data_IF_051996213867
#
_entry.id   IF_051996213867
#
_cell.length_a   1.000
_cell.length_b   1.000
_cell.length_c   1.000
_cell.angle_alpha   90.00
_cell.angle_beta   90.00
_cell.angle_gamma   90.00
#
_symmetry.space_group_name_H-M   'P 1'
#
loop_
_entity.id
_entity.type
_entity.pdbx_description
1 polymer ?
#
# COMPACT_ATOMS: atom_id res chain seq x y z
N UNK A 1 2.89 -16.40 14.57
CA UNK A 1 3.10 -16.20 12.70
C UNK A 1 2.96 -14.53 12.33
N UNK A 2 3.34 -13.87 11.39
CA UNK A 2 3.64 -12.98 11.19
C UNK A 2 1.76 -12.40 10.75
N UNK A 3 1.14 -13.10 9.97
CA UNK A 3 -0.07 -12.64 8.85
C UNK A 3 -1.05 -13.91 9.94
N UNK A 4 -1.10 -14.30 10.78
CA UNK A 4 -1.78 -14.69 11.98
C UNK A 4 -2.85 -14.36 12.08
N UNK A 5 -2.92 -12.93 12.43
CA UNK A 5 -4.06 -12.39 12.95
C UNK A 5 -4.93 -11.80 11.51
N UNK A 6 -4.23 -11.24 10.34
CA UNK A 6 -4.25 -10.62 9.01
C UNK A 6 -5.63 -11.65 8.59
N UNK A 7 -4.88 -13.05 8.83
CA UNK A 7 -5.88 -14.12 8.21
C UNK A 7 -6.62 -14.40 9.06
N UNK A 8 -7.05 -14.82 10.13
CA UNK A 8 -8.51 -14.65 11.01
C UNK A 8 -9.41 -13.69 10.76
N UNK A 9 -9.32 -12.58 10.46
CA UNK A 9 -10.02 -11.53 10.58
C UNK A 9 -10.18 -11.67 8.72
N UNK A 10 -10.03 -12.62 7.69
CA UNK A 10 -10.60 -12.60 6.28
C UNK A 10 -10.82 -13.73 6.07
N UNK A 11 -11.93 -13.79 5.00
CA UNK A 11 -12.70 -14.79 4.40
C UNK A 11 -12.00 -14.67 3.07
N UNK A 12 -11.03 -15.80 2.29
CA UNK A 12 -10.80 -15.56 1.07
C UNK A 12 -12.10 -15.99 0.27
N UNK A 13 -12.70 -16.53 0.37
CA UNK A 13 -13.96 -16.65 -0.55
C UNK A 13 -14.55 -15.48 -0.70
N UNK A 14 -14.43 -14.21 0.48
CA UNK A 14 -15.57 -13.58 0.47
C UNK A 14 -14.80 -11.75 0.12
N UNK A 15 -13.57 -11.78 0.17
CA UNK A 15 -13.50 -10.41 0.32
C UNK A 15 -11.63 -10.83 -1.45
N UNK A 16 -11.75 -9.75 -1.94
CA UNK A 16 -11.08 -9.62 -2.95
C UNK A 16 -9.29 -9.55 -1.97
N UNK A 17 -9.57 -9.05 -1.08
CA UNK A 17 -7.84 -8.59 -0.38
C UNK A 17 -7.18 -10.05 -1.01
N UNK A 18 -5.89 -10.11 -1.16
CA UNK A 18 -4.97 -11.28 -1.17
C UNK A 18 -4.78 -11.58 0.57
N UNK A 19 -4.93 -13.22 0.04
CA UNK A 19 -5.14 -13.83 1.80
C UNK A 19 -4.31 -14.86 1.08
N UNK A 20 -3.10 -15.41 1.18
CA UNK A 20 -1.75 -16.05 0.88
C UNK A 20 -1.68 -17.39 1.93
N UNK A 21 -1.50 -18.01 1.73
CA UNK A 21 -1.52 -19.09 3.15
C UNK A 21 -0.27 -19.76 3.39
N UNK A 22 0.69 -19.00 2.28
CA UNK A 22 2.47 -19.43 2.53
C UNK A 22 2.59 -18.67 3.32
N UNK A 23 3.98 -18.85 4.09
CA UNK A 23 4.63 -18.19 5.20
C UNK A 23 5.12 -17.36 4.41
N UNK A 24 5.61 -15.87 4.98
CA UNK A 24 6.35 -14.34 4.47
C UNK A 24 7.48 -15.06 3.94
N UNK A 25 8.12 -14.22 3.00
CA UNK A 25 9.56 -14.63 2.25
C UNK A 25 10.25 -13.37 2.55
N UNK A 26 11.11 -12.86 3.33
CA UNK A 26 11.93 -11.63 3.44
C UNK A 26 12.33 -11.27 2.24
N UNK A 27 11.75 -9.80 2.38
CA UNK A 27 12.33 -9.17 1.02
C UNK A 27 13.51 -8.10 0.91
N UNK A 28 13.68 -7.03 -0.04
CA UNK A 28 14.14 -5.81 -0.12
C UNK A 28 14.40 -5.14 1.33
N UNK A 29 12.92 -4.94 2.39
CA UNK A 29 12.50 -4.21 2.92
C UNK A 29 12.91 -2.81 2.70
N UNK A 30 12.64 -2.54 1.41
CA UNK A 30 12.65 -0.90 0.82
C UNK A 30 11.37 -0.70 0.15
N UNK A 31 10.43 -1.33 0.29
CA UNK A 31 8.61 -0.57 -0.84
C UNK A 31 8.07 -0.26 0.08
N UNK A 32 7.39 0.68 -0.15
CA UNK A 32 6.04 1.38 0.77
C UNK A 32 4.91 1.63 -0.39
N UNK A 33 3.44 1.50 0.22
CA UNK A 33 2.69 1.96 -0.27
C UNK A 33 1.65 2.63 0.55
N UNK A 34 1.24 3.83 0.38
CA UNK A 34 0.02 4.37 1.09
C UNK A 34 -1.14 4.16 -0.20
N UNK A 35 -2.33 3.80 0.96
CA UNK A 35 -3.50 3.71 0.09
C UNK A 35 -3.99 4.31 1.00
N UNK A 36 -5.47 5.21 0.09
CA UNK A 36 -6.62 5.92 0.96
C UNK A 36 -7.86 4.93 0.99
N UNK A 37 -8.04 4.85 2.05
CA UNK A 37 -9.14 4.02 2.03
C UNK A 37 -10.54 4.44 2.65
N UNK A 38 -11.11 4.41 1.92
CA UNK A 38 -12.77 5.02 2.06
C UNK A 38 -13.57 4.25 3.33
N UNK A 39 -13.48 3.33 3.81
CA UNK A 39 -14.01 2.95 4.71
C UNK A 39 -15.35 3.77 5.65
N UNK A 40 -15.73 2.98 7.29
CA UNK A 40 -17.14 3.67 7.99
C UNK A 40 -15.75 5.32 8.20
N UNK A 41 -15.04 5.65 8.28
CA UNK A 41 -14.09 7.00 7.98
C UNK A 41 -13.08 6.64 7.26
N UNK A 42 -13.00 7.87 6.09
CA UNK A 42 -11.71 8.24 5.53
C UNK A 42 -10.39 8.21 6.79
N UNK A 43 -9.46 7.09 5.70
CA UNK A 43 -8.17 7.22 6.51
C UNK A 43 -6.62 6.95 5.46
N UNK A 44 -5.85 7.10 5.68
CA UNK A 44 -4.71 6.39 4.90
C UNK A 44 -3.73 5.56 5.98
N UNK A 45 -3.90 4.57 5.18
CA UNK A 45 -3.27 3.18 5.39
C UNK A 45 -1.75 3.25 5.15
N UNK A 46 -0.54 3.41 5.97
CA UNK A 46 0.99 3.72 5.60
C UNK A 46 1.40 2.17 5.86
N UNK A 47 1.95 1.63 4.71
CA UNK A 47 2.54 0.16 5.01
C UNK A 47 3.99 0.22 4.48
N UNK A 48 5.28 -0.19 5.26
CA UNK A 48 6.70 -0.13 4.80
C UNK A 48 6.76 -2.10 4.61
N UNK A 49 7.25 -2.21 3.54
CA UNK A 49 7.66 -3.65 3.87
C UNK A 49 8.63 -4.21 4.81
N UNK A 50 8.66 -5.29 5.46
CA UNK A 50 9.82 -5.54 6.74
C UNK A 50 9.69 -7.36 6.97
N UNK A 51 10.50 -7.87 6.52
CA UNK A 51 10.82 -9.30 7.04
C UNK A 51 9.45 -9.76 6.39
N UNK A 52 9.48 -9.19 4.96
CA UNK A 52 8.35 -10.02 4.16
C UNK A 52 6.61 -9.95 4.69
N UNK A 53 6.91 -8.87 5.53
CA UNK A 53 4.91 -8.47 5.47
C UNK A 53 5.27 -6.89 5.50
N UNK A 54 4.26 -6.11 5.18
CA UNK A 54 3.84 -4.99 5.66
C UNK A 54 3.52 -4.60 6.71
N UNK A 55 4.55 -4.03 7.54
CA UNK A 55 4.18 -3.07 8.82
C UNK A 55 3.36 -2.22 8.32
N UNK A 56 1.80 -1.93 9.22
CA UNK A 56 1.10 -0.99 8.34
C UNK A 56 0.61 -0.41 9.82
N UNK A 57 0.07 0.89 9.62
CA UNK A 57 -0.30 2.05 10.46
C UNK A 57 -1.53 2.91 9.24
N UNK A 58 -2.89 2.82 9.87
CA UNK A 58 -3.56 4.14 9.83
C UNK A 58 -3.50 5.33 10.59
N UNK A 59 -3.59 6.00 9.25
CA UNK A 59 -3.56 7.47 9.84
C UNK A 59 -4.64 8.30 9.27
N UNK A 60 -5.70 8.72 10.44
CA UNK A 60 -7.05 9.22 10.25
C UNK A 60 -6.99 10.86 9.49
N UNK A 61 -5.85 12.12 9.62
CA UNK A 61 -5.99 12.47 8.89
C UNK A 61 -5.08 12.30 7.55
N UNK A 62 -4.33 11.49 7.23
CA UNK A 62 -3.22 11.31 5.99
C UNK A 62 -1.91 11.64 6.55
N UNK A 63 -0.94 11.26 5.90
CA UNK A 63 0.75 11.81 6.00
C UNK A 63 0.56 13.39 6.25
N UNK A 64 1.42 13.60 7.27
CA UNK A 64 2.01 15.23 7.49
C UNK A 64 2.97 15.91 6.06
N UNK A 65 2.49 16.93 5.77
CA UNK A 65 3.28 17.51 4.34
C UNK A 65 4.33 18.42 4.89
N UNK A 66 3.47 19.38 6.26
CA UNK A 66 4.29 20.41 6.84
C UNK A 66 5.29 19.93 7.75
N UNK A 67 6.51 19.98 8.25
CA UNK A 67 7.43 19.80 9.27
C UNK A 67 6.67 20.14 10.65
N UNK A 68 7.11 19.32 12.00
CA UNK A 68 6.20 19.79 12.95
C UNK A 68 4.99 19.65 12.96
N UNK A 69 3.95 18.91 12.34
CA UNK A 69 2.64 18.71 12.02
C UNK A 69 2.64 17.19 12.42
N UNK A 70 1.92 16.95 13.63
CA UNK A 70 1.62 15.53 14.03
C UNK A 70 0.65 15.29 13.65
N UNK A 71 0.55 13.66 13.26
CA UNK A 71 -0.22 12.79 13.37
C UNK A 71 -0.49 11.48 14.00
N UNK A 72 -2.17 11.34 14.44
CA UNK A 72 -2.04 10.00 14.93
C UNK A 72 -2.01 9.07 13.73
N UNK A 73 -0.94 7.95 14.63
CA UNK A 73 -1.15 6.74 14.17
C UNK A 73 -1.26 5.15 14.24
N UNK A 74 -2.58 4.84 14.02
CA UNK A 74 -2.85 3.25 14.37
C UNK A 74 -2.32 2.11 13.94
N UNK A 75 -1.27 1.65 15.26
CA UNK A 75 -0.96 0.25 14.57
C UNK A 75 -1.92 -0.46 13.86
N UNK A 76 -2.05 -1.60 13.01
CA UNK A 76 -2.91 -2.54 12.72
C UNK A 76 -1.72 -3.39 12.31
N UNK A 77 -2.74 -4.81 12.49
CA UNK A 77 -1.92 -5.98 11.98
C UNK A 77 -0.95 -6.06 10.78
N UNK A 78 0.19 -6.61 10.64
CA UNK A 78 0.99 -6.82 9.73
C UNK A 78 -0.37 -7.29 8.17
N UNK A 79 0.41 -6.99 7.28
CA UNK A 79 -0.26 -7.60 5.77
C UNK A 79 0.27 -7.89 4.94
N UNK A 80 0.16 -8.60 4.20
CA UNK A 80 1.01 -9.44 2.88
C UNK A 80 1.84 -8.63 1.99
N UNK A 81 2.44 -9.04 1.61
CA UNK A 81 3.47 -8.38 0.52
C UNK A 81 2.67 -8.10 -0.41
N UNK A 82 1.77 -8.86 -1.40
CA UNK A 82 0.78 -8.61 -2.32
C UNK A 82 0.00 -7.46 -2.22
N UNK A 83 -0.09 -7.25 -0.92
CA UNK A 83 -1.36 -5.97 -0.63
C UNK A 83 -0.54 -4.24 -1.12
N UNK A 84 1.07 -4.49 -1.56
CA UNK A 84 1.45 -3.41 -2.51
C UNK A 84 0.92 -2.71 -3.34
N UNK A 85 0.29 -3.28 -4.07
CA UNK A 85 -0.54 -3.42 -5.56
C UNK A 85 -1.82 -3.46 -5.19
N UNK A 86 -2.65 -3.74 -4.06
CA UNK A 86 -3.65 -4.06 -3.94
C UNK A 86 -4.87 -2.25 -4.05
N UNK A 87 -5.44 -2.57 -4.76
CA UNK A 87 -6.97 -1.61 -4.95
C UNK A 87 -7.94 -2.19 -5.07
N UNK A 88 -9.25 -1.53 -4.84
CA UNK A 88 -10.23 -2.50 -4.98
C UNK A 88 -11.46 -2.09 -3.78
N UNK A 89 -12.72 -2.73 -4.45
CA UNK A 89 -13.79 -2.87 -3.59
C UNK A 89 -13.73 -3.62 -2.35
N UNK A 90 -13.50 -3.62 -0.94
CA UNK A 90 -13.88 -4.76 -0.11
C UNK A 90 -15.17 -4.83 0.59
N UNK A 91 -15.87 -6.02 0.42
CA UNK A 91 -17.51 -5.81 0.76
C UNK A 91 -17.57 -5.10 1.94
N UNK A 92 -18.83 -4.27 2.39
CA UNK A 92 -19.69 -4.22 3.53
C UNK A 92 -19.84 -5.34 4.22
N UNK A 93 -19.79 -5.53 5.46
CA UNK A 93 -19.79 -6.45 6.78
C UNK A 93 -18.59 -7.50 6.91
N UNK A 94 -17.48 -7.19 5.46
CA UNK A 94 -16.29 -7.68 5.79
C UNK A 94 -15.18 -6.89 6.74
N UNK A 95 -14.01 -7.23 7.17
CA UNK A 95 -13.04 -7.02 8.02
C UNK A 95 -12.63 -5.41 6.96
N UNK A 96 -12.42 -4.43 7.33
CA UNK A 96 -11.81 -3.21 6.45
C UNK A 96 -13.09 -2.84 5.34
N UNK A 97 -13.93 -3.42 5.44
CA UNK A 97 -15.27 -2.83 4.50
C UNK A 97 -14.70 -1.94 3.73
N UNK A 98 -15.02 -1.18 2.50
CA UNK A 98 -14.75 0.61 1.83
C UNK A 98 -13.92 -0.15 0.94
N UNK A 99 -13.90 1.15 -0.02
CA UNK A 99 -13.07 1.32 -0.70
C UNK A 99 -11.54 1.48 -0.73
N UNK A 100 -10.64 1.02 -1.15
CA UNK A 100 -9.19 1.23 -1.56
C UNK A 100 -8.45 1.64 -2.64
N UNK A 101 -7.83 2.55 -2.97
CA UNK A 101 -7.26 3.19 -3.71
C UNK A 101 -5.42 3.47 -3.31
N UNK A 102 -4.56 3.10 -4.47
CA UNK A 102 -2.81 3.43 -3.57
C UNK A 102 -3.24 5.04 -4.57
N UNK A 103 -2.87 5.81 -3.22
CA UNK A 103 -2.43 6.56 -3.29
C UNK A 103 -1.30 7.47 -3.34
N UNK A 104 -0.25 6.91 -3.37
CA UNK A 104 1.47 6.31 -3.49
C UNK A 104 2.40 5.12 -3.12
N UNK A 105 2.99 5.06 -4.04
CA UNK A 105 3.84 3.98 -4.03
C UNK A 105 5.23 4.23 -4.05
N UNK A 106 6.17 3.95 -3.70
CA UNK A 106 7.87 4.03 -3.82
C UNK A 106 8.30 3.24 -3.08
N UNK A 107 9.45 3.77 -2.80
CA UNK A 107 11.07 3.00 -1.71
C UNK A 107 11.18 3.92 -0.74
N UNK A 108 11.90 2.87 0.69
CA UNK A 108 12.28 4.25 1.43
C UNK A 108 13.36 3.26 1.69
N UNK A 109 14.50 4.03 2.70
CA UNK A 109 15.40 4.11 3.29
C UNK A 109 15.36 3.56 4.79
N UNK A 110 15.64 3.01 5.32
CA UNK A 110 15.43 2.51 7.33
C UNK A 110 16.58 3.02 7.80
N UNK A 111 16.47 4.34 8.42
CA UNK A 111 17.61 5.19 9.45
C UNK A 111 17.63 4.37 10.72
N UNK A 112 15.77 3.80 11.32
CA UNK A 112 16.02 3.48 12.63
C UNK A 112 14.58 2.66 12.83
N UNK A 113 14.64 1.10 13.14
CA UNK A 113 13.50 0.30 13.52
C UNK A 113 13.37 -0.62 14.69
N UNK A 114 12.52 0.12 15.88
CA UNK A 114 12.49 -0.95 16.75
C UNK A 114 10.95 -0.59 17.33
N UNK A 115 10.55 -1.55 18.42
CA UNK A 115 9.31 -1.68 19.30
C UNK A 115 8.64 -0.15 19.45
N UNK A 116 9.47 1.02 19.56
CA UNK A 116 9.26 1.92 19.90
C UNK A 116 9.34 3.32 18.80
N UNK A 117 10.12 3.06 17.83
CA UNK A 117 10.43 4.15 17.34
C UNK A 117 10.49 3.35 15.81
N UNK A 118 10.39 4.59 15.11
CA UNK A 118 10.49 4.15 12.95
C UNK A 118 10.84 4.99 12.40
N UNK A 119 11.56 5.58 11.69
CA UNK A 119 12.38 6.32 11.18
C UNK A 119 12.71 5.79 9.99
N UNK A 120 12.01 6.51 9.20
CA UNK A 120 12.56 6.39 7.48
C UNK A 120 12.20 7.57 6.49
N UNK A 121 13.03 7.17 5.72
CA UNK A 121 12.99 8.22 4.46
C UNK A 121 12.41 7.56 3.28
N UNK A 122 11.31 8.45 3.17
CA UNK A 122 10.65 7.68 1.71
C UNK A 122 10.77 8.58 0.54
N UNK A 123 10.62 7.65 -0.46
CA UNK A 123 11.18 8.22 -1.69
C UNK A 123 9.61 7.83 -3.24
N UNK A 124 8.73 8.82 -2.55
CA UNK A 124 7.08 8.50 -3.06
C UNK A 124 7.06 9.68 -4.20
N UNK A 125 5.97 9.70 -4.87
CA UNK A 125 6.01 10.92 -5.99
C UNK A 125 5.10 11.97 -5.08
N UNK A 126 4.17 11.42 -3.98
CA UNK A 126 3.70 12.44 -3.05
C UNK A 126 4.54 12.26 -1.24
N UNK A 127 4.06 11.13 -0.84
CA UNK A 127 5.42 11.24 0.07
C UNK A 127 6.74 10.71 -0.08
N UNK A 128 7.30 11.95 0.06
CA UNK A 128 8.80 11.74 0.27
C UNK A 128 9.45 12.59 1.29
N UNK A 129 10.69 12.33 1.89
CA UNK A 129 10.85 12.94 2.85
C UNK A 129 10.81 12.06 4.13
N UNK A 130 11.67 12.68 5.42
CA UNK A 130 11.78 11.62 6.24
C UNK A 130 10.85 11.92 7.48
N UNK A 131 10.34 10.33 7.88
CA UNK A 131 9.47 10.67 8.41
C UNK A 131 9.74 9.90 9.54
N UNK A 132 8.92 10.26 10.82
CA UNK A 132 8.78 9.50 12.39
C UNK A 132 8.02 8.91 13.00
N UNK A 133 8.01 7.57 13.37
CA UNK A 133 6.70 7.05 13.41
C UNK A 133 7.07 6.79 15.53
N UNK A 134 6.46 7.27 16.33
CA UNK A 134 6.48 6.91 17.64
C UNK A 134 5.72 6.41 18.48
N UNK A 135 5.93 5.21 19.27
CA UNK A 135 4.97 4.70 20.25
C UNK A 135 4.83 5.79 21.11
N UNK A 136 3.37 5.65 21.47
CA UNK A 136 3.01 6.89 22.58
C UNK A 136 1.78 6.05 23.94
N UNK A 137 2.03 5.16 24.20
CA UNK A 137 1.06 3.94 24.96
C UNK A 137 0.42 2.93 23.75
N UNK A 138 -0.56 3.18 23.67
CA UNK A 138 -1.31 2.04 22.77
C UNK A 138 -1.28 2.66 21.35
N UNK A 139 -1.08 4.09 21.35
CA UNK A 139 -0.99 4.17 19.74
C UNK A 139 -0.01 5.23 19.44
N UNK A 140 0.21 5.13 18.24
CA UNK A 140 1.97 5.45 17.54
C UNK A 140 1.25 7.62 17.00
N UNK A 141 2.57 8.05 17.19
CA UNK A 141 2.33 9.30 16.26
C UNK A 141 3.40 9.39 15.29
N UNK A 142 2.80 10.19 14.11
CA UNK A 142 3.41 10.28 12.57
C UNK A 142 3.75 11.98 12.81
N UNK A 143 4.84 12.14 12.33
CA UNK A 143 5.54 13.30 11.80
C UNK A 143 6.45 13.58 10.73
N UNK A 144 6.14 14.58 10.11
CA UNK A 144 7.38 14.60 9.11
C UNK A 144 8.76 15.54 10.17
N UNK A 145 9.87 15.47 9.38
CA UNK A 145 10.94 15.91 10.12
C UNK A 145 12.02 16.74 9.18
N UNK A 146 11.83 16.59 8.13
CA UNK A 146 12.65 17.13 7.39
C UNK A 146 11.56 18.90 6.67
N UNK A 147 12.11 19.69 6.04
CA UNK A 147 11.36 20.77 5.32
C UNK A 147 10.83 20.06 4.24
N UNK A 148 9.48 20.40 4.13
CA UNK A 148 9.23 20.50 2.89
C UNK A 148 9.72 20.57 1.81
N UNK A 149 9.88 20.01 0.58
CA UNK A 149 10.72 19.87 -0.27
C UNK A 149 10.28 21.34 -1.12
N UNK A 150 10.82 22.13 -1.62
CA UNK A 150 10.93 23.51 -2.37
C UNK A 150 10.18 23.07 -4.05
N UNK A 151 8.71 22.59 -3.58
CA UNK A 151 8.28 21.99 -4.67
C UNK A 151 6.66 23.01 -4.70
N UNK A 152 6.21 23.36 -5.53
CA UNK A 152 4.51 24.13 -5.92
C UNK A 152 3.72 22.95 -5.03
N UNK A 153 2.58 23.05 -4.41
CA UNK A 153 1.99 22.09 -3.52
C UNK A 153 1.11 21.19 -5.23
N UNK A 154 1.31 19.77 -5.31
CA UNK A 154 1.31 19.08 -6.08
C UNK A 154 -1.03 19.57 -5.58
N UNK A 155 -1.17 19.76 -7.18
CA UNK A 155 -2.49 20.01 -6.62
C UNK A 155 -3.08 19.07 -6.56
N UNK A 156 -4.25 19.41 -5.40
CA UNK A 156 -5.32 18.39 -4.41
C UNK A 156 -6.05 17.78 -5.75
N UNK A 157 -5.10 16.48 -6.23
CA UNK A 157 -6.05 16.24 -6.84
C UNK A 157 -6.24 14.73 -6.38
N UNK A 158 -7.30 14.48 -6.05
CA UNK A 158 -8.08 13.49 -5.03
C UNK A 158 -8.30 11.93 -5.75
N UNK A 159 -7.98 12.46 -6.98
CA UNK A 159 -8.20 11.18 -8.16
C UNK A 159 -7.17 10.52 -7.98
N UNK A 160 -7.35 8.58 -7.40
CA UNK A 160 -6.89 7.68 -7.50
C UNK A 160 -5.72 7.80 -8.52
N UNK A 161 -4.47 7.11 -8.57
CA UNK A 161 -3.53 7.19 -9.19
C UNK A 161 -3.96 5.66 -10.09
N UNK A 162 -4.99 5.96 -11.20
CA UNK A 162 -4.96 4.94 -11.93
C UNK A 162 -3.42 4.09 -11.97
N UNK A 163 -3.75 2.28 -11.87
CA UNK A 163 -2.94 1.38 -12.16
C UNK A 163 -2.66 1.62 -13.88
N UNK A 164 -1.49 1.48 -14.17
CA UNK A 164 -0.53 1.75 -15.45
C UNK A 164 -1.50 0.58 -16.25
N UNK A 165 -2.00 0.30 -17.13
CA UNK A 165 -2.48 -0.92 -17.76
C UNK A 165 -1.35 -1.43 -18.09
N UNK A 166 -0.73 -2.44 -17.62
CA UNK A 166 0.07 -3.87 -18.52
C UNK A 166 0.25 -3.65 -19.37
N UNK A 167 1.41 -3.62 -20.62
CA UNK A 167 0.94 -4.25 -21.98
C UNK A 167 0.50 -5.51 -22.24
N UNK A 168 -0.82 -5.00 -23.09
CA UNK A 168 -1.37 -6.03 -23.79
C UNK A 168 -0.82 -6.97 -24.32
N UNK A 169 -1.09 -8.74 -24.12
CA UNK A 169 -0.54 -9.41 -24.29
C UNK A 169 -0.70 -9.37 -26.36
N UNK A 170 0.29 -9.63 -26.73
CA UNK A 170 0.58 -9.17 -28.20
C UNK A 170 -0.54 -10.43 -28.96
N UNK A 171 -1.35 -9.72 -29.57
CA UNK A 171 -1.96 -11.01 -30.49
C UNK A 171 -1.14 -11.61 -31.39
N UNK A 172 -0.94 -12.78 -31.11
CA UNK A 172 -0.81 -13.75 -32.01
C UNK A 172 -2.19 -13.83 -33.25
N UNK A 173 -1.12 -12.88 -34.29
CA UNK A 173 -1.22 -13.05 -35.90
C UNK A 173 -1.37 -14.47 -36.62
N UNK A 174 -2.57 -15.04 -36.28
CA UNK A 174 -2.88 -16.42 -37.26
C UNK A 174 -3.05 -16.23 -38.46
N UNK A 175 -1.98 -16.99 -39.39
CA UNK A 175 -1.67 -17.08 -40.76
C UNK A 175 -2.82 -17.95 -40.96
N UNK A 176 -3.57 -18.09 -41.35
CA UNK A 176 -4.63 -18.63 -42.35
C UNK A 176 -3.69 -19.46 -43.56
N UNK A 177 -3.53 -20.77 -43.23
CA UNK A 177 -3.07 -21.34 -44.26
C UNK A 177 -4.23 -22.11 -45.41
N UNK A 178 -4.13 -21.71 -46.26
CA UNK A 178 -5.20 -21.71 -47.17
C UNK A 178 -5.21 -23.19 -47.96
N UNK A 179 -6.89 -23.56 -47.90
CA UNK A 179 -6.89 -25.00 -48.28
C UNK A 179 -7.30 -24.85 -49.57
N UNK A 180 -6.27 -25.57 -50.37
CA UNK A 180 -6.15 -25.65 -51.88
C UNK A 180 -7.22 -26.91 -51.74
N UNK A 181 -8.67 -26.82 -52.67
CA UNK A 181 -9.63 -27.48 -53.33
C UNK A 181 -9.07 -28.19 -54.72
N UNK A 182 -8.72 -29.31 -54.98
CA UNK A 182 -8.51 -30.14 -56.15
C UNK A 182 -10.01 -30.84 -56.34
N UNK A 183 -10.21 -30.31 -57.21
CA UNK A 183 -11.57 -30.96 -58.08
C UNK A 183 -10.61 -31.74 -59.10
N UNK A 184 -11.04 -32.88 -59.14
CA UNK A 184 -11.48 -34.37 -60.12
C UNK A 184 -12.34 -34.95 -60.18
#
# INVERSE_FOLDING_TARGET
MPLEEYRRKRDAARTPEPVPQADPVPGTDDRFVVQEHHARSLHWDVRLERDGVLASWAVPKGLPTEPDTVRLAVRTEDHPIEYLEFSGDIPAGEYGGGRMTIWDTGTYETEKWNPREVIVRLRGRRAEGRYVFIRTGDNWILRRSDPAPDRDPLPRDTRPMEATPGPLPRSRTMTSRGFHFSVS
#
